data_IF_960738132694
#
_entry.id   IF_960738132694
#
_cell.length_a   1.000
_cell.length_b   1.000
_cell.length_c   1.000
_cell.angle_alpha   90.00
_cell.angle_beta   90.00
_cell.angle_gamma   90.00
#
_symmetry.space_group_name_H-M   'P 1'
#
loop_
_entity.id
_entity.type
_entity.pdbx_description
1 polymer ?
#
# COMPACT_ATOMS: atom_id res chain seq x y z
N UNK A 1 12.79 9.60 4.23
CA UNK A 1 12.16 8.35 4.09
C UNK A 1 12.14 7.92 3.88
N UNK A 2 11.85 6.66 4.69
CA UNK A 2 12.70 5.14 4.41
C UNK A 2 11.90 4.31 3.76
N UNK A 3 12.16 4.12 2.64
CA UNK A 3 11.21 3.03 1.22
C UNK A 3 12.05 1.98 1.66
N UNK A 4 10.85 1.09 1.21
CA UNK A 4 10.98 -0.48 1.44
C UNK A 4 10.58 -1.41 0.21
N UNK A 5 11.17 -1.15 -0.99
CA UNK A 5 10.55 -1.70 -1.92
C UNK A 5 10.14 -3.37 -2.17
N UNK A 6 8.89 -3.70 -2.29
CA UNK A 6 7.93 -4.98 -2.76
C UNK A 6 8.55 -5.54 -3.74
N UNK A 7 8.17 -4.91 -4.68
CA UNK A 7 8.86 -4.76 -6.06
C UNK A 7 9.83 -3.32 -7.05
N UNK A 8 10.19 -3.76 -8.04
CA UNK A 8 10.92 -2.38 -8.78
C UNK A 8 9.84 -1.20 -8.67
N UNK A 9 8.07 -1.40 -8.88
CA UNK A 9 7.52 -0.17 -9.14
C UNK A 9 6.23 -0.13 -7.84
N UNK A 10 6.48 -0.71 -6.56
CA UNK A 10 6.20 -0.63 -5.55
C UNK A 10 6.49 -0.47 -3.74
N UNK A 11 6.86 0.54 -3.34
CA UNK A 11 7.51 0.69 -2.25
C UNK A 11 6.24 0.74 -1.14
N UNK A 12 6.59 0.76 0.16
CA UNK A 12 5.90 0.77 1.48
C UNK A 12 6.80 1.46 2.24
N UNK A 13 6.34 2.51 2.79
CA UNK A 13 7.02 2.95 3.72
C UNK A 13 6.24 3.18 5.43
N UNK A 14 6.68 3.33 6.57
CA UNK A 14 6.82 3.74 7.94
C UNK A 14 5.65 5.62 7.60
N UNK A 15 5.55 6.14 8.39
CA UNK A 15 4.60 7.27 8.33
C UNK A 15 6.03 8.19 7.46
N UNK A 16 5.15 9.38 6.21
CA UNK A 16 5.77 10.29 6.00
C UNK A 16 5.27 11.38 5.88
N UNK A 17 6.61 12.44 5.92
CA UNK A 17 5.98 13.62 6.62
C UNK A 17 5.71 14.66 5.57
N UNK A 18 5.16 15.83 5.74
CA UNK A 18 4.47 16.18 4.79
C UNK A 18 5.41 16.84 3.61
N UNK A 19 6.25 17.30 3.86
CA UNK A 19 7.46 17.57 2.95
C UNK A 19 8.42 16.35 2.17
N UNK A 20 8.17 15.71 2.95
CA UNK A 20 8.49 14.02 1.55
C UNK A 20 7.64 13.86 0.82
N UNK A 21 6.69 14.76 0.46
CA UNK A 21 5.45 14.15 -0.70
C UNK A 21 6.14 14.76 -1.79
N UNK A 22 6.55 16.29 -1.99
CA UNK A 22 7.26 16.95 -3.15
C UNK A 22 8.76 15.80 -3.13
N UNK A 23 9.21 14.99 -2.28
CA UNK A 23 10.61 14.52 -2.50
C UNK A 23 10.22 12.86 -3.11
N UNK A 24 8.58 12.58 -3.05
CA UNK A 24 8.32 11.56 -3.50
C UNK A 24 8.34 11.70 -5.28
N UNK A 25 7.39 12.51 -5.27
CA UNK A 25 7.59 12.67 -7.01
C UNK A 25 9.28 13.10 -7.34
N UNK A 26 9.65 14.02 -6.43
CA UNK A 26 11.09 13.96 -7.45
C UNK A 26 12.03 12.64 -7.40
N UNK A 27 11.50 11.25 -6.57
CA UNK A 27 12.02 10.53 -6.95
C UNK A 27 11.19 9.53 -7.80
N UNK A 28 10.64 9.87 -8.99
CA UNK A 28 9.69 9.72 -9.55
C UNK A 28 8.63 8.50 -9.50
N UNK A 29 8.03 8.92 -7.87
CA UNK A 29 6.53 8.17 -7.83
C UNK A 29 5.38 8.62 -8.48
N UNK A 30 4.57 8.13 -8.89
CA UNK A 30 2.80 8.69 -9.58
C UNK A 30 1.98 8.85 -8.64
N UNK A 31 1.83 7.80 -7.97
CA UNK A 31 0.76 7.67 -7.31
C UNK A 31 1.22 7.41 -5.68
N UNK A 32 0.54 7.78 -4.65
CA UNK A 32 0.68 7.91 -3.22
C UNK A 32 -0.89 7.15 -2.77
N UNK A 33 -0.71 5.99 -1.63
CA UNK A 33 -1.55 5.00 -1.32
C UNK A 33 -1.21 5.38 0.16
N UNK A 34 -2.37 6.30 0.85
CA UNK A 34 -2.46 6.74 2.30
C UNK A 34 -2.91 5.52 3.41
N UNK A 35 -2.92 4.99 4.23
CA UNK A 35 -3.59 3.35 4.50
C UNK A 35 -3.61 3.61 6.33
N UNK A 36 -3.05 5.08 6.34
CA UNK A 36 -3.35 5.47 7.84
C UNK A 36 -4.41 6.46 8.09
N UNK A 37 -5.17 5.28 8.88
CA UNK A 37 -6.88 6.86 9.57
C UNK A 37 -6.13 8.17 9.76
N UNK A 38 -7.09 9.36 10.06
CA UNK A 38 -6.73 10.55 10.29
C UNK A 38 -6.40 10.16 11.74
N UNK A 39 -7.90 9.75 12.57
CA UNK A 39 -7.43 9.44 14.33
C UNK A 39 -6.40 9.08 14.59
N UNK A 40 -5.21 8.45 13.99
CA UNK A 40 -4.19 8.07 14.21
C UNK A 40 -2.72 9.38 14.20
N UNK A 41 -3.48 10.45 14.01
CA UNK A 41 -2.30 11.90 13.25
C UNK A 41 -3.01 13.00 13.50
N UNK A 42 -2.14 13.87 13.82
CA UNK A 42 -2.05 14.75 14.09
C UNK A 42 -3.45 16.26 12.71
N UNK A 43 -3.70 16.77 12.77
CA UNK A 43 -3.85 17.56 11.69
C UNK A 43 -3.18 18.20 10.43
N UNK A 44 -2.22 18.48 11.30
CA UNK A 44 -0.62 18.87 10.36
C UNK A 44 -0.39 18.01 9.20
N UNK A 45 -0.93 15.93 9.57
CA UNK A 45 -1.06 14.92 8.90
C UNK A 45 -2.15 14.57 8.29
N UNK A 46 -3.21 15.02 8.35
CA UNK A 46 -4.74 14.68 7.48
C UNK A 46 -4.87 14.57 6.23
N UNK A 47 -5.97 13.13 6.17
CA UNK A 47 -5.42 12.82 4.62
C UNK A 47 -6.05 14.14 3.98
N UNK A 48 -6.78 15.38 3.96
CA UNK A 48 -6.91 16.07 3.49
C UNK A 48 -5.73 17.10 3.02
N UNK A 49 -4.72 17.26 3.45
CA UNK A 49 -3.67 18.14 4.07
C UNK A 49 -2.51 17.38 3.32
N UNK A 50 -2.40 16.02 3.23
CA UNK A 50 -1.55 15.03 2.49
C UNK A 50 -1.77 15.11 0.82
N UNK A 51 -3.42 15.36 0.80
CA UNK A 51 -3.88 15.28 -0.29
C UNK A 51 -3.25 16.63 -1.03
N UNK A 52 -3.75 17.86 -0.83
CA UNK A 52 -3.06 18.66 -1.36
C UNK A 52 -2.19 18.85 -1.43
N UNK A 53 -1.16 18.67 -0.89
CA UNK A 53 0.30 18.30 -1.10
C UNK A 53 0.55 17.70 -2.15
N UNK A 54 0.29 16.36 -2.45
CA UNK A 54 0.04 15.34 -3.67
C UNK A 54 -0.31 15.97 -4.49
N UNK A 55 -1.37 16.87 -4.63
CA UNK A 55 -1.91 17.45 -6.20
C UNK A 55 -1.12 18.75 -6.17
N UNK A 56 -0.53 19.49 -5.69
CA UNK A 56 0.81 20.52 -5.74
C UNK A 56 1.98 20.24 -6.47
N UNK A 57 2.05 18.57 -6.18
CA UNK A 57 3.15 18.02 -6.23
C UNK A 57 3.15 17.00 -8.00
N UNK A 58 1.75 17.19 -8.03
CA UNK A 58 1.40 16.51 -9.39
C UNK A 58 1.83 14.57 -9.36
N UNK A 59 1.43 14.43 -7.84
CA UNK A 59 1.09 12.96 -7.41
C UNK A 59 -0.36 12.69 -7.33
N UNK A 60 -0.13 11.72 -7.94
CA UNK A 60 -2.37 10.89 -7.73
C UNK A 60 -2.18 10.30 -6.38
N UNK A 61 -3.16 10.53 -5.51
CA UNK A 61 -3.52 10.25 -4.31
C UNK A 61 -4.45 9.39 -3.84
N UNK A 62 -4.17 8.56 -3.11
CA UNK A 62 -5.37 7.85 -2.74
C UNK A 62 -5.39 7.43 -1.46
N UNK A 63 -6.76 7.80 -0.49
CA UNK A 63 -6.97 7.37 0.93
C UNK A 63 -7.90 6.20 1.06
N UNK A 64 -7.45 5.33 1.29
CA UNK A 64 -7.59 4.01 1.87
C UNK A 64 -7.52 3.14 3.26
N UNK A 65 -7.93 3.88 4.47
CA UNK A 65 -7.42 4.01 5.74
C UNK A 65 -7.78 2.83 6.08
N UNK A 66 -6.81 2.00 6.75
CA UNK A 66 -7.08 0.50 7.00
C UNK A 66 -6.75 0.49 9.04
N UNK A 67 -7.92 0.52 9.51
CA UNK A 67 -7.68 0.15 10.88
C UNK A 67 -7.18 -1.46 11.32
N UNK A 68 -6.14 -1.23 12.26
CA UNK A 68 -6.12 -2.36 12.98
C UNK A 68 -6.55 -3.68 12.98
N UNK A 69 -6.87 -4.81 12.47
CA UNK A 69 -7.63 -5.95 13.00
C UNK A 69 -8.44 -6.27 11.51
N UNK A 70 -8.80 -5.10 10.79
CA UNK A 70 -10.10 -4.86 10.28
C UNK A 70 -9.57 -4.75 8.20
N UNK A 71 -8.78 -6.52 8.38
CA UNK A 71 -8.32 -6.68 6.59
C UNK A 71 -9.84 -7.93 6.42
N UNK A 72 -10.48 -6.33 5.51
CA UNK A 72 -11.74 -6.71 5.11
C UNK A 72 -11.35 -7.33 3.35
N UNK A 73 -12.60 -7.98 2.40
CA UNK A 73 -12.49 -7.88 1.19
C UNK A 73 -12.53 -6.35 0.51
N UNK A 74 -13.77 -5.55 1.07
CA UNK A 74 -13.89 -4.51 0.69
C UNK A 74 -12.75 -3.67 0.34
N UNK A 75 -12.12 -3.95 1.51
CA UNK A 75 -10.39 -2.63 1.78
C UNK A 75 -9.41 -3.52 0.39
N UNK A 76 -9.21 -5.00 0.51
CA UNK A 76 -8.19 -5.52 -0.39
C UNK A 76 -9.23 -4.90 -1.83
N UNK A 77 -10.47 -4.99 -1.98
CA UNK A 77 -10.85 -4.84 -3.46
C UNK A 77 -10.46 -3.34 -4.20
N UNK A 78 -10.63 -2.61 -2.93
CA UNK A 78 -10.39 -1.01 -2.72
C UNK A 78 -8.96 -1.02 -3.11
N UNK A 79 -8.02 -1.75 -2.64
CA UNK A 79 -6.68 -1.57 -2.86
C UNK A 79 -5.96 -2.39 -4.17
N UNK A 80 -6.95 -3.20 -4.64
CA UNK A 80 -6.47 -3.51 -6.42
C UNK A 80 -7.41 -2.67 -7.18
N UNK A 81 -8.55 -1.85 -7.14
CA UNK A 81 -8.79 -0.75 -7.70
C UNK A 81 -8.40 0.25 -7.89
N UNK A 82 -7.41 0.43 -6.74
CA UNK A 82 -6.29 1.50 -6.69
C UNK A 82 -5.26 1.36 -7.22
N UNK A 83 -4.52 0.06 -7.09
CA UNK A 83 -3.30 -0.34 -8.02
C UNK A 83 -3.81 -0.51 -9.51
N UNK A 84 -4.87 -0.68 -9.95
CA UNK A 84 -4.97 -1.30 -11.40
C UNK A 84 -5.27 -0.03 -11.87
N UNK A 85 -5.29 0.77 -11.47
CA UNK A 85 -5.59 2.31 -11.85
C UNK A 85 -4.59 3.15 -11.52
N UNK A 86 -3.65 3.16 -11.23
CA UNK A 86 -2.08 3.99 -10.59
C UNK A 86 -1.57 3.99 -11.34
N UNK A 87 -0.87 5.13 -11.89
CA UNK A 87 0.25 5.55 -12.29
C UNK A 87 1.29 4.73 -11.27
N UNK A 88 2.19 4.31 -11.66
CA UNK A 88 3.78 3.66 -11.53
C UNK A 88 4.78 4.67 -11.58
N UNK A 89 6.05 4.65 -10.61
CA UNK A 89 5.89 3.33 -9.49
C UNK A 89 5.00 4.26 -8.55
N UNK A 90 4.58 3.51 -7.48
CA UNK A 90 2.96 3.57 -6.36
C UNK A 90 4.59 3.44 -4.69
N UNK A 91 3.80 4.59 -4.16
CA UNK A 91 4.53 4.51 -2.56
C UNK A 91 3.05 4.15 -2.06
N UNK A 92 2.81 3.52 -1.14
CA UNK A 92 2.10 3.26 0.26
C UNK A 92 2.44 3.22 1.43
N UNK A 93 1.59 3.79 2.47
CA UNK A 93 2.14 4.08 4.09
C UNK A 93 1.02 3.85 4.92
N UNK A 94 1.71 3.55 5.73
CA UNK A 94 1.06 3.31 6.95
C UNK A 94 1.53 3.94 8.31
N UNK A 95 1.58 3.57 9.28
CA UNK A 95 2.64 3.90 10.91
C UNK A 95 3.61 3.23 10.51
N UNK A 96 3.80 2.28 10.29
CA UNK A 96 5.14 1.29 10.13
C UNK A 96 5.26 0.82 8.81
N UNK A 97 4.44 0.97 7.91
CA UNK A 97 4.18 0.36 6.37
C UNK A 97 3.85 -1.26 6.53
N UNK A 98 3.03 -2.36 7.33
CA UNK A 98 2.76 -3.46 7.70
C UNK A 98 1.41 -3.42 7.35
N UNK A 99 0.68 -2.56 7.45
CA UNK A 99 -0.70 -2.47 6.77
C UNK A 99 -0.74 -2.31 5.08
N UNK A 100 0.51 -1.02 4.64
CA UNK A 100 0.63 -1.51 3.22
C UNK A 100 1.07 -2.84 2.38
N UNK A 101 2.25 -3.63 3.43
CA UNK A 101 2.56 -4.81 2.82
C UNK A 101 1.32 -5.54 2.78
N UNK A 102 0.85 -5.76 4.08
CA UNK A 102 -0.77 -6.86 3.48
C UNK A 102 -1.79 -6.59 2.99
N UNK A 103 -2.11 -5.31 2.49
CA UNK A 103 -3.18 -4.90 1.28
C UNK A 103 -2.04 -5.38 0.41
N UNK A 104 -0.52 -4.99 0.08
CA UNK A 104 -0.14 -5.15 -1.22
C UNK A 104 -0.49 -7.07 -1.61
N UNK A 105 0.00 -7.60 -0.42
CA UNK A 105 0.19 -8.68 -0.25
C UNK A 105 -1.23 -9.67 -0.69
N UNK A 106 -2.32 -9.07 -0.10
CA UNK A 106 -3.61 -9.62 -0.74
C UNK A 106 -3.69 -9.89 -2.09
N UNK A 107 -3.73 -8.25 -2.25
CA UNK A 107 -3.72 -7.45 -3.82
C UNK A 107 -3.12 -8.72 -4.94
N UNK A 108 -1.95 -9.46 -4.62
CA UNK A 108 -1.21 -9.95 -5.29
C UNK A 108 -1.41 -11.56 -5.60
N UNK A 109 -2.54 -12.00 -4.75
CA UNK A 109 -2.90 -13.37 -4.26
C UNK A 109 -3.60 -13.82 -5.03
N UNK A 110 -2.99 -14.49 -6.12
CA UNK A 110 -4.11 -15.10 -7.53
C UNK A 110 -3.37 -14.51 -8.44
N UNK A 111 -2.41 -13.14 -8.75
CA UNK A 111 -1.44 -12.64 -9.52
C UNK A 111 -0.20 -12.66 -9.81
N UNK A 112 0.04 -13.10 -8.83
CA UNK A 112 1.52 -13.54 -8.55
C UNK A 112 1.56 -14.98 -7.56
N UNK A 113 2.69 -15.59 -7.87
CA UNK A 113 3.36 -16.95 -6.98
C UNK A 113 3.19 -16.56 -5.63
N UNK A 114 2.80 -17.50 -4.66
CA UNK A 114 2.93 -16.75 -3.47
C UNK A 114 4.26 -17.18 -2.67
N UNK A 115 5.12 -17.97 -3.25
CA UNK A 115 6.35 -17.65 -2.61
C UNK A 115 6.82 -16.15 -2.80
N UNK A 116 6.90 -15.84 -4.16
CA UNK A 116 7.31 -14.47 -4.35
C UNK A 116 7.00 -13.50 -3.75
N UNK A 117 5.36 -13.25 -3.48
CA UNK A 117 5.11 -12.50 -2.61
C UNK A 117 5.74 -12.35 -1.16
N UNK A 118 5.70 -13.88 -0.69
CA UNK A 118 6.60 -13.88 0.69
C UNK A 118 7.68 -13.51 0.62
N UNK A 119 8.23 -13.50 -0.53
CA UNK A 119 9.58 -13.49 -0.47
C UNK A 119 10.54 -11.76 -0.53
N UNK A 120 9.91 -11.20 -1.05
CA UNK A 120 9.72 -10.04 -1.89
C UNK A 120 8.87 -8.96 -0.34
N UNK A 121 7.68 -9.22 0.41
CA UNK A 121 7.83 -8.63 1.92
C UNK A 121 8.99 -8.60 2.82
N UNK A 122 9.46 -10.81 2.57
CA UNK A 122 10.32 -10.50 3.70
C UNK A 122 11.83 -9.44 3.14
N UNK A 123 12.07 -9.65 2.21
CA UNK A 123 13.27 -9.16 1.62
C UNK A 123 12.81 -7.14 2.22
N UNK A 124 11.43 -6.81 2.17
CA UNK A 124 11.11 -5.39 2.48
C UNK A 124 10.99 -5.61 4.32
N UNK A 125 11.82 -6.55 4.81
CA UNK A 125 11.75 -6.65 6.10
C UNK A 125 10.28 -6.42 6.73
N UNK A 126 8.65 -6.97 6.41
CA UNK A 126 7.66 -7.54 6.73
C UNK A 126 7.81 -9.23 6.79
N UNK A 127 7.13 -9.57 7.67
CA UNK A 127 6.68 -11.04 7.65
C UNK A 127 4.92 -10.99 7.51
N UNK A 128 4.73 -12.09 6.16
CA UNK A 128 3.33 -12.23 6.02
C UNK A 128 3.09 -13.66 6.74
N UNK A 129 3.73 -14.51 7.40
CA UNK A 129 3.37 -15.50 7.89
C UNK A 129 1.89 -15.86 7.80
N UNK A 130 1.14 -15.19 8.74
CA UNK A 130 -0.16 -14.75 9.55
C UNK A 130 -0.84 -14.92 8.17
N UNK A 131 -0.85 -14.14 7.08
CA UNK A 131 -1.62 -14.16 5.94
C UNK A 131 -1.47 -14.85 5.07
N UNK A 132 -0.52 -16.03 5.10
CA UNK A 132 -0.15 -17.08 3.69
C UNK A 132 -1.70 -17.82 3.98
N UNK A 133 -1.92 -18.46 4.91
CA UNK A 133 -3.74 -18.88 4.42
C UNK A 133 -4.62 -18.39 3.52
N UNK A 134 -5.02 -16.90 3.83
CA UNK A 134 -5.72 -16.33 3.53
C UNK A 134 -5.33 -15.99 2.10
N UNK A 135 -4.25 -15.83 1.80
CA UNK A 135 -3.70 -15.35 0.47
C UNK A 135 -3.92 -16.43 0.05
N UNK A 136 -3.47 -17.72 0.28
CA UNK A 136 -3.84 -19.14 -1.07
C UNK A 136 -5.41 -19.32 -1.18
N UNK A 137 -5.96 -19.24 0.14
CA UNK A 137 -7.60 -19.12 0.12
C UNK A 137 -8.37 -18.27 -0.86
N UNK A 138 -7.91 -17.13 -1.08
CA UNK A 138 -8.09 -15.86 -2.54
C UNK A 138 -7.41 -16.35 -3.55
N UNK A 139 -6.30 -17.06 -3.53
CA UNK A 139 -5.67 -17.09 -5.02
C UNK A 139 -7.04 -18.60 -5.22
N UNK A 140 -7.08 -19.32 -5.09
CA UNK A 140 -8.12 -20.36 -5.06
C UNK A 140 -9.64 -20.19 -5.74
N UNK A 141 -9.95 -18.73 -4.83
CA UNK A 141 -11.23 -18.65 -4.94
C UNK A 141 -11.02 -17.85 -6.69
N UNK A 142 -10.01 -17.07 -6.80
CA UNK A 142 -9.69 -16.01 -8.01
C UNK A 142 -9.80 -17.14 -9.40
N UNK A 143 -9.22 -18.08 -9.37
CA UNK A 143 -8.93 -19.21 -10.33
C UNK A 143 -10.32 -19.81 -10.49
N UNK A 144 -11.30 -19.68 -9.96
CA UNK A 144 -12.32 -21.06 -10.05
C UNK A 144 -13.33 -19.46 -11.03
N UNK A 145 -13.08 -18.41 -10.59
CA UNK A 145 -13.94 -17.53 -11.37
C UNK A 145 -13.63 -17.06 -12.65
N UNK A 146 -12.47 -17.77 -13.20
CA UNK A 146 -12.00 -17.63 -14.80
C UNK A 146 -12.27 -18.73 -15.55
#
# INVERSE_FOLDING_TARGET
>A
MDLRYLTPDFAVAPQIALEEIAEAAKRGFRTLINNRPDEEVDASLSHEVLQAAAAAAGLAYVHLPYYPGELTADLIEGFETALASAQKPVLAWCRSGTRSSHLWAMSQAGVLPLDEIVQNAKNAGYDLGALVPMMRAKAASKTAET
#
